data_IF_169067075474
#
_entry.id   IF_169067075474
#
_cell.length_a   1.000
_cell.length_b   1.000
_cell.length_c   1.000
_cell.angle_alpha   90.00
_cell.angle_beta   90.00
_cell.angle_gamma   90.00
#
_symmetry.space_group_name_H-M   'P 1'
#
loop_
_entity.id
_entity.type
_entity.pdbx_description
1 polymer ?
#
# COMPACT_ATOMS: atom_id res chain seq x y z
N UNK A 1 1.31 -11.60 -12.07
CA UNK A 1 0.39 -10.53 -12.27
C UNK A 1 0.40 -9.33 -11.32
N UNK A 2 -0.04 -8.25 -12.06
CA UNK A 2 0.03 -6.86 -11.80
C UNK A 2 -0.37 -6.78 -10.43
N UNK A 3 0.04 -5.81 -9.57
CA UNK A 3 -0.74 -5.51 -8.37
C UNK A 3 -1.79 -4.59 -8.41
N UNK A 4 -2.22 -3.89 -9.71
CA UNK A 4 -3.76 -3.37 -10.04
C UNK A 4 -4.38 -4.45 -10.36
N UNK A 5 -4.27 -5.44 -10.38
CA UNK A 5 -5.18 -6.89 -11.23
C UNK A 5 -6.06 -7.16 -9.56
N UNK A 6 -5.09 -7.18 -8.53
CA UNK A 6 -5.34 -7.82 -7.23
C UNK A 6 -6.98 -7.03 -6.73
N UNK A 7 -7.70 -7.76 -6.30
CA UNK A 7 -9.13 -7.35 -5.60
C UNK A 7 -9.40 -6.02 -4.75
N UNK A 8 -9.89 -4.49 -5.11
CA UNK A 8 -9.75 -3.63 -4.15
C UNK A 8 -8.23 -2.70 -4.05
N UNK A 9 -7.42 -3.20 -5.59
CA UNK A 9 -6.39 -2.48 -5.49
C UNK A 9 -6.68 -0.80 -6.27
N UNK A 10 -6.19 0.20 -5.80
CA UNK A 10 -5.69 0.39 -4.73
C UNK A 10 -6.26 0.40 -2.94
N UNK A 11 -5.86 -0.17 -2.16
CA UNK A 11 -6.56 0.49 -0.92
C UNK A 11 -6.25 1.80 -0.43
N UNK A 12 -7.99 2.08 -0.12
CA UNK A 12 -8.10 3.87 0.75
C UNK A 12 -7.08 3.74 1.89
N UNK A 13 -6.77 4.89 2.16
CA UNK A 13 -5.54 4.83 3.32
C UNK A 13 -6.65 4.98 4.62
N UNK A 14 -6.24 4.02 5.45
CA UNK A 14 -6.63 4.14 6.92
C UNK A 14 -6.36 5.11 7.66
N UNK A 15 -7.39 5.81 8.40
CA UNK A 15 -7.71 7.34 8.61
C UNK A 15 -6.46 7.43 9.03
N UNK A 16 -5.67 8.76 9.28
CA UNK A 16 -4.35 9.51 10.37
C UNK A 16 -6.03 10.10 11.04
N UNK A 17 -5.83 9.08 11.99
CA UNK A 17 -6.77 9.92 13.70
C UNK A 17 -7.77 11.47 13.66
N UNK A 18 -6.98 12.23 12.56
CA UNK A 18 -7.91 13.45 13.22
C UNK A 18 -8.00 14.24 11.49
N UNK A 19 -9.81 14.25 11.63
CA UNK A 19 -10.44 14.37 10.78
C UNK A 19 -10.54 16.14 9.91
N UNK A 20 -9.47 16.71 10.20
CA UNK A 20 -9.11 18.15 10.07
C UNK A 20 -8.35 17.49 8.80
N UNK A 21 -7.83 16.65 8.23
CA UNK A 21 -6.83 16.58 6.68
C UNK A 21 -7.80 16.07 5.68
N UNK A 22 -7.44 16.06 4.43
CA UNK A 22 -7.24 15.59 3.11
C UNK A 22 -7.19 14.58 3.21
N UNK A 23 -7.86 13.72 2.57
CA UNK A 23 -7.04 11.98 2.39
C UNK A 23 -6.46 12.25 0.90
N UNK A 24 -5.11 11.52 0.66
CA UNK A 24 -4.81 11.48 -0.54
C UNK A 24 -5.26 10.53 -1.33
N UNK A 25 -5.21 11.15 -2.47
CA UNK A 25 -5.60 10.15 -3.65
C UNK A 25 -4.35 8.81 -3.72
N UNK A 26 -4.45 7.68 -4.75
CA UNK A 26 -3.27 7.31 -4.71
C UNK A 26 -2.25 7.56 -5.52
N UNK A 27 -2.23 8.18 -6.59
CA UNK A 27 -1.51 9.04 -7.38
C UNK A 27 -0.35 10.17 -6.83
N UNK A 28 -1.20 10.57 -5.18
CA UNK A 28 -0.82 11.20 -4.61
C UNK A 28 0.33 10.62 -3.03
N UNK A 29 -0.19 10.14 -2.74
CA UNK A 29 0.23 9.33 -1.52
C UNK A 29 1.72 8.60 -2.20
N UNK A 30 2.78 8.73 -1.58
CA UNK A 30 4.14 8.44 -2.09
C UNK A 30 4.46 7.44 -0.76
N UNK A 31 4.96 6.00 -1.68
CA UNK A 31 5.10 4.79 -0.43
C UNK A 31 6.04 5.74 0.94
N UNK A 32 6.18 5.11 1.60
CA UNK A 32 7.00 5.69 3.60
C UNK A 32 8.02 4.14 3.35
N UNK A 33 7.16 3.16 4.07
CA UNK A 33 7.87 2.29 4.69
C UNK A 33 6.47 1.15 4.21
N UNK A 34 7.28 -0.46 5.20
CA UNK A 34 6.81 -1.29 4.86
C UNK A 34 6.38 -1.37 6.55
N UNK A 35 5.07 -1.76 6.74
CA UNK A 35 4.85 -1.68 8.79
C UNK A 35 5.21 -2.75 9.12
N UNK A 36 4.11 -4.11 8.57
CA UNK A 36 3.81 -5.52 9.05
C UNK A 36 3.33 -6.26 8.31
N UNK A 37 3.74 -7.42 8.02
CA UNK A 37 3.34 -8.61 7.07
C UNK A 37 2.65 -9.50 8.20
N UNK A 38 1.01 -9.73 8.26
CA UNK A 38 0.52 -10.26 8.98
C UNK A 38 -0.27 -11.44 8.30
N UNK A 39 -0.22 -13.12 8.45
CA UNK A 39 -1.26 -13.63 7.67
C UNK A 39 -1.60 -13.38 6.25
N UNK A 40 -2.37 -12.85 6.06
CA UNK A 40 -2.68 -12.88 4.35
C UNK A 40 -3.12 -10.46 4.27
N UNK A 41 -2.50 -10.25 5.30
CA UNK A 41 -2.57 -8.90 5.00
C UNK A 41 -1.10 -8.02 5.43
N UNK A 42 -1.19 -7.27 4.36
CA UNK A 42 0.21 -6.26 4.15
C UNK A 42 -0.01 -4.84 4.85
N UNK A 43 0.45 -4.32 5.81
CA UNK A 43 0.48 -2.67 6.12
C UNK A 43 1.58 -2.02 6.10
N UNK A 44 1.34 -1.17 4.92
CA UNK A 44 2.24 0.20 4.69
C UNK A 44 2.21 1.37 5.07
N UNK A 45 3.02 2.55 5.20
CA UNK A 45 2.75 4.23 4.92
C UNK A 45 2.90 4.66 3.58
N UNK A 46 2.47 5.81 3.52
CA UNK A 46 2.77 6.22 2.40
C UNK A 46 2.34 7.85 3.32
N UNK A 47 3.20 9.05 2.70
CA UNK A 47 3.16 10.20 2.95
C UNK A 47 2.66 11.19 2.17
N UNK A 48 1.81 12.25 2.33
CA UNK A 48 1.20 13.00 1.40
C UNK A 48 0.83 15.08 2.16
N UNK A 49 2.11 15.37 1.74
CA UNK A 49 1.90 17.19 2.25
C UNK A 49 2.39 17.52 3.75
N UNK A 50 3.44 15.95 3.45
CA UNK A 50 4.06 15.75 5.49
C UNK A 50 3.36 14.95 6.35
N UNK A 51 2.27 14.35 5.80
CA UNK A 51 1.69 13.62 6.67
C UNK A 51 1.39 12.19 6.30
N UNK A 52 1.81 11.04 7.27
CA UNK A 52 1.54 9.89 7.09
C UNK A 52 0.46 9.11 7.22
N UNK A 53 -0.04 8.18 6.25
CA UNK A 53 -1.17 7.96 5.91
C UNK A 53 -0.71 6.14 6.22
N UNK A 54 -1.59 5.03 6.52
CA UNK A 54 -1.81 3.81 6.90
C UNK A 54 -2.16 2.75 5.99
N UNK A 55 -1.79 2.29 5.03
CA UNK A 55 -2.63 1.55 4.39
C UNK A 55 -2.63 0.12 4.67
N UNK A 56 -3.78 -0.81 5.30
CA UNK A 56 -3.54 -2.32 5.24
C UNK A 56 -4.26 -2.65 3.86
N UNK A 57 -3.67 -3.73 3.42
CA UNK A 57 -4.42 -4.58 2.37
C UNK A 57 -4.23 -6.09 2.60
N UNK A 58 -5.13 -6.32 2.68
CA UNK A 58 -5.67 -7.52 2.67
C UNK A 58 -5.61 -8.43 1.23
N UNK A 59 -4.70 -9.73 1.06
CA UNK A 59 -5.05 -10.70 0.00
C UNK A 59 -5.32 -11.97 -0.27
N UNK A 60 -5.62 -12.68 -0.93
CA UNK A 60 -6.12 -13.78 -0.80
C UNK A 60 -5.06 -14.79 -0.17
N UNK A 61 -3.87 -14.86 -0.07
CA UNK A 61 -3.12 -16.19 0.67
C UNK A 61 -1.87 -15.54 1.13
N UNK A 62 -0.85 -15.63 2.46
CA UNK A 62 0.28 -15.55 3.29
C UNK A 62 1.15 -15.97 2.07
N UNK A 63 0.68 -16.54 0.79
CA UNK A 63 2.20 -16.56 -0.10
C UNK A 63 2.20 -15.11 -0.88
N UNK A 64 0.80 -15.04 -1.50
CA UNK A 64 0.70 -13.13 -2.26
C UNK A 64 1.15 -12.07 -1.80
N UNK A 65 0.71 -12.38 0.00
CA UNK A 65 0.90 -11.41 1.26
C UNK A 65 2.42 -10.90 1.34
N UNK A 66 3.25 -11.92 1.49
CA UNK A 66 4.91 -11.92 1.35
C UNK A 66 5.11 -11.44 0.51
N UNK A 67 4.80 -12.03 -1.35
CA UNK A 67 5.31 -11.59 -2.05
C UNK A 67 5.26 -9.81 -2.60
N UNK A 68 3.85 -9.34 -2.04
CA UNK A 68 3.90 -8.14 -2.33
C UNK A 68 4.22 -7.20 -0.80
N UNK A 69 4.33 -7.96 -0.04
CA UNK A 69 5.79 -7.23 0.94
C UNK A 69 7.14 -6.92 0.37
N UNK A 70 7.57 -7.46 -0.05
CA UNK A 70 8.54 -7.61 -0.94
C UNK A 70 8.83 -6.25 -2.03
N UNK A 71 7.93 -6.43 -2.74
CA UNK A 71 7.09 -5.40 -4.20
C UNK A 71 6.90 -4.17 -2.92
N UNK A 72 6.52 -3.39 -2.08
CA UNK A 72 6.13 -2.75 -1.59
C UNK A 72 7.86 -2.34 -0.97
N UNK A 73 8.41 -2.75 0.05
CA UNK A 73 9.71 -2.90 0.14
C UNK A 73 10.80 -2.17 -0.57
N UNK A 74 10.80 -2.88 -1.90
CA UNK A 74 11.23 -2.81 -3.24
C UNK A 74 11.50 -1.17 -3.63
N UNK A 75 9.86 -0.59 -3.67
CA UNK A 75 9.43 0.57 -4.64
C UNK A 75 9.00 1.76 -3.73
N UNK A 76 9.52 2.04 -2.27
CA UNK A 76 9.87 2.52 -1.32
C UNK A 76 9.77 4.48 -2.29
N UNK A 77 9.40 5.38 -2.21
CA UNK A 77 9.20 6.70 -3.06
C UNK A 77 8.68 6.48 -3.99
N UNK A 78 7.58 5.56 -4.32
CA UNK A 78 7.10 5.10 -6.15
C UNK A 78 5.41 5.66 -4.86
N UNK A 79 4.65 5.91 -6.16
CA UNK A 79 3.16 6.52 -5.68
C UNK A 79 2.03 5.02 -5.21
N UNK A 80 1.59 4.76 -4.93
CA UNK A 80 0.54 3.46 -4.28
C UNK A 80 -0.22 3.30 -5.72
N UNK A 81 -0.13 4.68 -6.57
CA UNK A 81 -0.75 4.03 -8.40
C UNK A 81 0.02 3.35 -8.63
N UNK A 82 1.56 4.02 -8.63
CA UNK A 82 2.39 3.30 -9.51
C UNK A 82 2.98 1.75 -9.13
N UNK A 83 2.49 1.85 -7.77
CA UNK A 83 3.04 0.33 -6.97
C UNK A 83 2.28 -0.61 -8.19
N UNK A 84 1.06 0.10 -8.61
CA UNK A 84 -0.13 -1.01 -9.38
C UNK A 84 0.19 -1.55 -10.53
N UNK A 85 1.27 -0.98 -10.85
CA UNK A 85 1.74 -1.49 -12.63
C UNK A 85 2.93 -2.55 -12.07
N UNK A 86 3.48 -2.57 -10.98
CA UNK A 86 4.44 -3.74 -10.52
C UNK A 86 4.06 -5.28 -10.78
N UNK A 87 4.96 -6.31 -11.04
CA UNK A 87 4.66 -7.44 -10.66
C UNK A 87 4.41 -8.17 -9.68
N UNK A 88 3.80 -9.16 -9.03
CA UNK A 88 3.35 -10.01 -7.77
C UNK A 88 3.57 -10.99 -8.55
N UNK A 89 3.81 -12.40 -7.42
CA UNK A 89 3.96 -13.28 -8.08
C UNK A 89 2.70 -13.82 -7.04
N UNK A 90 1.83 -14.49 -7.55
CA UNK A 90 -0.07 -14.68 -6.49
C UNK A 90 -0.11 -16.09 -6.75
#
# INVERSE_FOLDING_TARGET
MKIKDLPNWPPQPGGAFNASYKSPTSDQAVLKELVKVQDNSVTFTATFQGKQFTYDYEVANSRVAKNLAEVVARNIGKTVMQLGAVEVDA
#
